data_IF_580112362394
#
_entry.id   IF_580112362394
#
_cell.length_a   1.000
_cell.length_b   1.000
_cell.length_c   1.000
_cell.angle_alpha   90.00
_cell.angle_beta   90.00
_cell.angle_gamma   90.00
#
_symmetry.space_group_name_H-M   'P 1'
#
loop_
_entity.id
_entity.type
_entity.pdbx_description
1 polymer ?
#
# COMPACT_ATOMS: atom_id res chain seq x y z
N UNK A 1 2.22 2.32 -12.75
CA UNK A 1 2.55 3.59 -12.67
C UNK A 1 0.80 4.09 -11.49
N UNK A 2 1.76 4.70 -10.43
CA UNK A 2 0.96 4.99 -9.26
C UNK A 2 0.86 6.35 -9.52
N UNK A 3 -0.20 6.47 -8.96
CA UNK A 3 -1.38 7.62 -8.73
C UNK A 3 -1.24 9.20 -8.09
N UNK A 4 -0.64 10.20 -8.72
CA UNK A 4 -0.53 10.98 -7.60
C UNK A 4 -1.39 11.37 -6.28
N UNK A 5 -2.77 10.89 -6.49
CA UNK A 5 -3.76 10.34 -5.07
C UNK A 5 -3.11 10.12 -4.39
N UNK A 6 -2.40 8.24 -4.52
CA UNK A 6 -1.77 7.68 -3.53
C UNK A 6 -0.70 8.13 -2.80
N UNK A 7 0.48 9.20 -3.67
CA UNK A 7 1.31 9.28 -2.69
C UNK A 7 0.54 10.90 -1.96
N UNK A 8 -0.05 11.76 -2.22
CA UNK A 8 -1.02 12.08 -1.27
C UNK A 8 -1.33 11.75 -0.27
N UNK A 9 -2.20 10.32 -0.52
CA UNK A 9 -2.77 10.01 0.33
C UNK A 9 -2.12 9.14 1.38
N UNK A 10 -0.67 8.60 1.21
CA UNK A 10 0.44 7.94 2.25
C UNK A 10 1.04 9.21 2.75
N UNK A 11 1.06 10.22 2.14
CA UNK A 11 1.55 11.33 2.99
C UNK A 11 0.99 12.11 4.29
N UNK A 12 -0.39 11.92 3.92
CA UNK A 12 -1.97 11.96 4.81
C UNK A 12 -1.96 11.07 5.71
N UNK A 13 -1.53 10.35 5.85
CA UNK A 13 -1.43 8.64 6.79
C UNK A 13 -0.41 9.31 7.33
N UNK A 14 1.11 10.03 7.15
CA UNK A 14 2.20 10.35 8.48
C UNK A 14 1.68 11.94 9.10
N UNK A 15 0.76 12.72 8.65
CA UNK A 15 0.47 13.93 9.40
C UNK A 15 -0.96 13.66 10.11
N UNK A 16 -1.87 13.35 9.52
CA UNK A 16 -3.67 13.28 9.86
C UNK A 16 -4.02 12.18 10.97
N UNK A 17 -3.79 12.11 12.16
CA UNK A 17 -4.04 11.37 13.03
C UNK A 17 -6.01 10.90 12.96
N UNK A 18 -5.78 9.46 12.82
CA UNK A 18 -7.08 8.15 12.77
C UNK A 18 -7.14 8.53 11.34
N UNK A 19 -6.22 8.84 9.91
CA UNK A 19 -6.33 8.33 8.93
C UNK A 19 -5.48 7.31 8.31
N UNK A 20 -6.34 6.26 8.45
CA UNK A 20 -6.23 5.01 8.03
C UNK A 20 -6.45 4.79 6.45
N UNK A 21 -5.19 4.00 5.60
CA UNK A 21 -4.88 4.19 4.25
C UNK A 21 -5.40 2.30 3.91
N UNK A 22 -6.45 1.86 3.43
CA UNK A 22 -6.23 0.79 2.78
C UNK A 22 -6.56 0.65 1.30
N UNK A 23 -5.66 0.36 0.44
CA UNK A 23 -5.39 0.24 -0.87
C UNK A 23 -5.37 -1.43 -1.59
N UNK A 24 -6.41 -1.84 -2.32
CA UNK A 24 -6.15 -3.22 -3.42
C UNK A 24 -5.66 -3.04 -4.74
N UNK A 25 -4.54 -3.98 -4.80
CA UNK A 25 -3.89 -3.60 -6.57
C UNK A 25 -4.20 -5.15 -6.93
N UNK A 26 -4.76 -4.71 -8.20
CA UNK A 26 -5.07 -6.09 -8.98
C UNK A 26 -4.02 -6.45 -10.06
N UNK A 27 -2.90 -5.76 -9.66
CA UNK A 27 -1.75 -6.45 -10.36
C UNK A 27 -0.70 -6.19 -9.77
N UNK A 28 0.38 -7.36 -10.08
CA UNK A 28 1.67 -7.12 -8.83
C UNK A 28 2.87 -6.36 -9.08
N UNK A 29 2.93 -5.89 -10.41
CA UNK A 29 4.09 -4.71 -10.49
C UNK A 29 3.48 -3.15 -9.77
N UNK A 30 2.50 -3.04 -9.84
CA UNK A 30 1.65 -1.87 -9.21
C UNK A 30 1.71 -2.34 -7.53
N UNK A 31 1.58 -3.24 -7.20
CA UNK A 31 1.57 -3.22 -5.83
C UNK A 31 3.07 -3.43 -5.35
N UNK A 32 3.79 -4.18 -5.80
CA UNK A 32 5.12 -4.25 -5.42
C UNK A 32 5.72 -2.16 -5.56
N UNK A 33 5.32 -1.67 -6.60
CA UNK A 33 5.49 -0.51 -6.75
C UNK A 33 4.95 0.23 -5.62
N UNK A 34 3.67 0.22 -5.10
CA UNK A 34 3.30 1.26 -3.61
C UNK A 34 3.75 0.76 -2.83
N UNK A 35 4.80 -0.76 -2.51
CA UNK A 35 5.39 -1.28 -1.47
C UNK A 35 6.41 -0.20 -1.04
N UNK A 36 7.38 -0.19 -2.44
CA UNK A 36 8.39 0.43 -2.41
C UNK A 36 8.09 2.14 -2.46
N UNK A 37 7.48 2.83 -3.02
CA UNK A 37 6.93 3.83 -2.34
C UNK A 37 6.87 4.18 -1.24
N UNK A 38 5.84 3.61 -0.31
CA UNK A 38 5.37 3.57 0.96
C UNK A 38 6.73 3.37 2.05
N UNK A 39 7.24 2.69 1.75
CA UNK A 39 8.83 2.48 2.36
C UNK A 39 9.91 4.15 2.36
N UNK A 40 10.01 4.29 0.83
CA UNK A 40 11.16 5.28 0.82
C UNK A 40 10.10 6.62 1.37
N UNK A 41 8.46 6.46 1.44
CA UNK A 41 8.66 8.61 1.59
C UNK A 41 8.30 8.08 3.21
N UNK A 42 7.98 6.78 4.04
CA UNK A 42 8.47 6.41 5.32
C UNK A 42 9.70 6.80 5.94
N UNK A 43 11.07 6.94 4.78
CA UNK A 43 12.42 6.53 4.99
C UNK A 43 12.43 8.33 4.96
N UNK A 44 12.28 8.91 4.08
CA UNK A 44 12.61 10.06 3.54
C UNK A 44 12.15 11.31 4.91
N UNK A 45 10.86 10.57 5.34
CA UNK A 45 10.23 11.48 6.65
C UNK A 45 10.60 10.94 7.89
N UNK A 46 11.37 10.08 7.71
CA UNK A 46 11.83 9.38 9.41
C UNK A 46 10.74 8.94 10.05
N UNK A 47 9.51 8.48 9.83
CA UNK A 47 8.64 7.88 10.71
C UNK A 47 8.57 6.46 11.35
N UNK A 48 8.75 6.47 12.37
CA UNK A 48 8.90 5.21 12.83
C UNK A 48 7.60 4.49 12.71
N UNK A 49 7.61 2.95 12.23
CA UNK A 49 6.90 2.33 12.09
C UNK A 49 7.48 0.43 12.43
N UNK A 50 6.36 0.15 12.35
CA UNK A 50 6.34 -1.77 12.13
C UNK A 50 5.48 -2.28 11.58
N UNK A 51 6.36 -2.64 10.37
CA UNK A 51 5.45 -3.56 9.22
C UNK A 51 5.33 -5.32 9.55
N UNK A 52 3.90 -5.31 9.16
CA UNK A 52 3.42 -6.89 8.99
C UNK A 52 3.03 -7.19 7.54
N UNK A 53 3.76 -8.28 7.14
CA UNK A 53 4.08 -8.92 5.92
C UNK A 53 3.19 -10.52 5.99
N UNK A 54 1.88 -10.63 5.33
CA UNK A 54 1.26 -11.37 5.19
C UNK A 54 1.45 -11.98 3.30
N UNK A 55 0.99 -13.22 3.14
CA UNK A 55 1.41 -13.59 1.66
C UNK A 55 0.74 -12.82 0.49
N UNK A 56 -0.68 -12.30 0.66
CA UNK A 56 -1.07 -10.54 -0.45
C UNK A 56 -1.38 -9.65 0.24
N UNK A 57 -0.78 -9.24 1.48
CA UNK A 57 -0.94 -8.38 2.22
C UNK A 57 0.26 -7.61 2.91
N UNK A 58 0.44 -6.07 3.00
CA UNK A 58 1.85 -5.86 3.76
C UNK A 58 0.88 -4.34 4.79
N UNK A 59 0.87 -4.37 5.85
CA UNK A 59 0.20 -3.44 6.61
C UNK A 59 2.00 -2.73 7.25
N UNK A 60 1.52 -1.56 7.01
CA UNK A 60 2.49 -0.87 8.34
C UNK A 60 1.85 0.17 9.05
N UNK A 61 2.15 -0.05 10.46
CA UNK A 61 1.20 0.41 11.77
C UNK A 61 2.58 1.94 11.93
N UNK A 62 2.44 3.15 11.72
CA UNK A 62 2.63 4.10 12.19
C UNK A 62 3.07 4.38 13.52
N UNK A 63 3.60 5.34 14.04
CA UNK A 63 3.89 5.65 15.52
C UNK A 63 2.66 6.47 16.08
N UNK A 64 1.81 7.27 14.92
CA UNK A 64 0.92 7.83 15.32
C UNK A 64 -0.74 7.45 15.61
N UNK A 65 -0.15 5.84 15.05
CA UNK A 65 -1.33 5.04 15.45
C UNK A 65 -2.33 5.08 14.42
N UNK A 66 -1.98 5.49 12.80
CA UNK A 66 -2.68 5.28 11.54
C UNK A 66 -1.73 3.21 10.57
N UNK A 67 -2.73 2.96 10.06
CA UNK A 67 -2.63 1.77 9.38
C UNK A 67 -2.66 2.27 8.17
N UNK A 68 -1.55 1.83 7.20
CA UNK A 68 -1.40 1.81 5.85
C UNK A 68 -1.35 -0.04 5.22
N UNK A 69 -2.47 -0.29 4.82
CA UNK A 69 -2.52 -1.44 4.25
C UNK A 69 -2.80 -1.75 2.77
N UNK A 70 -1.48 -2.46 2.41
CA UNK A 70 -1.67 -2.44 0.85
C UNK A 70 -1.54 -3.87 0.61
N UNK A 71 -2.92 -4.13 -0.35
CA UNK A 71 -3.11 -5.65 -0.31
C UNK A 71 -3.36 -5.79 -1.75
N UNK A 72 -2.47 -7.09 -2.20
CA UNK A 72 -2.92 -8.17 -3.35
C UNK A 72 -4.11 -8.72 -4.02
N UNK A 73 -4.91 -8.19 -4.77
CA UNK A 73 -6.15 -8.93 -5.36
C UNK A 73 -6.49 -9.12 -6.88
N UNK A 74 -6.24 -10.09 -7.68
CA UNK A 74 -6.65 -10.11 -8.61
C UNK A 74 -8.20 -9.96 -8.79
N UNK A 75 -7.88 -9.42 -9.87
CA UNK A 75 -9.54 -9.46 -10.89
C UNK A 75 -9.58 -10.67 -11.34
N UNK A 76 -11.12 -10.93 -10.64
CA UNK A 76 -11.41 -12.67 -11.46
C UNK A 76 -11.38 -12.13 -13.01
N UNK A 77 -10.53 -12.57 -13.10
CA UNK A 77 -9.93 -12.82 -15.31
C UNK A 77 -9.05 -12.93 -15.44
N UNK A 78 -7.69 -12.79 -14.65
CA UNK A 78 -6.40 -12.75 -15.22
C UNK A 78 -5.95 -14.13 -15.04
N UNK A 79 -6.84 -14.96 -14.25
CA UNK A 79 -6.36 -16.36 -13.83
C UNK A 79 -7.01 -17.54 -14.61
N UNK A 80 -8.35 -17.09 -15.01
CA UNK A 80 -8.91 -18.32 -16.14
C UNK A 80 -8.68 -17.29 -17.17
N UNK A 81 -7.25 -17.82 -17.92
CA UNK A 81 -7.13 -17.75 -19.19
C UNK A 81 -7.71 -17.96 -19.88
N UNK A 82 -8.28 -16.58 -21.03
CA UNK A 82 -9.63 -16.61 -21.99
C UNK A 82 -9.54 -17.87 -22.56
N UNK A 83 -10.51 -18.59 -22.32
CA UNK A 83 -11.36 -19.82 -23.00
C UNK A 83 -12.18 -19.93 -23.99
N UNK A 84 -10.96 -20.00 -25.48
CA UNK A 84 -11.77 -20.05 -26.66
C UNK A 84 -11.90 -18.37 -27.79
#
# INVERSE_FOLDING_TARGET
MLSDEFIVAVERTFSLKGFDLNVEFPDVETWDEAIFLTKSLISEKSVNYVSYHHTFKVEFLLENGNLISLSFKPQMGDFYGQGY
#
